data_IF_084089418757
#
_entry.id   IF_084089418757
#
_cell.length_a   1.000
_cell.length_b   1.000
_cell.length_c   1.000
_cell.angle_alpha   90.00
_cell.angle_beta   90.00
_cell.angle_gamma   90.00
#
_symmetry.space_group_name_H-M   'P 1'
#
loop_
_entity.id
_entity.type
_entity.pdbx_description
1 polymer ?
#
# COMPACT_ATOMS: atom_id res chain seq x y z
N UNK A 1 -8.54 57.30 -24.05
CA UNK A 1 -7.52 56.43 -24.03
C UNK A 1 -7.90 55.09 -22.87
N UNK A 2 -7.64 54.05 -22.70
CA UNK A 2 -7.88 52.76 -22.22
C UNK A 2 -8.19 52.79 -21.18
N UNK A 3 -9.73 51.82 -21.12
CA UNK A 3 -10.24 51.40 -19.96
C UNK A 3 -9.80 49.71 -19.72
N UNK A 4 -8.63 49.55 -18.56
CA UNK A 4 -8.61 48.65 -18.43
C UNK A 4 -9.82 47.55 -17.81
N UNK A 5 -9.19 46.61 -18.54
CA UNK A 5 -11.14 45.53 -18.08
C UNK A 5 -9.94 44.60 -17.07
N UNK A 6 -9.74 44.46 -16.24
CA UNK A 6 -9.17 43.13 -15.09
C UNK A 6 -10.32 42.34 -14.98
N UNK A 7 -10.10 41.41 -16.04
CA UNK A 7 -10.68 40.01 -15.96
C UNK A 7 -9.90 39.47 -14.81
N UNK A 8 -10.57 39.23 -13.70
CA UNK A 8 -9.97 37.85 -12.62
C UNK A 8 -10.22 36.58 -12.88
N UNK A 9 -9.60 36.10 -13.76
CA UNK A 9 -10.11 34.51 -13.62
C UNK A 9 -9.57 33.79 -12.36
N UNK A 10 -11.02 33.35 -11.32
CA UNK A 10 -10.21 33.52 -10.24
C UNK A 10 -10.81 31.74 -10.63
N UNK A 11 -9.65 31.37 -10.76
CA UNK A 11 -9.24 29.74 -10.58
C UNK A 11 -9.68 28.94 -9.46
N UNK A 12 -10.68 28.42 -9.32
CA UNK A 12 -11.37 27.69 -8.32
C UNK A 12 -10.09 26.27 -8.04
N UNK A 13 -9.17 26.63 -7.23
CA UNK A 13 -8.73 25.14 -6.96
C UNK A 13 -9.79 24.95 -5.75
N UNK A 14 -10.54 23.85 -6.16
CA UNK A 14 -11.03 22.69 -5.58
C UNK A 14 -9.94 21.69 -4.82
N UNK A 15 -10.08 22.00 -3.80
CA UNK A 15 -9.07 21.23 -2.89
C UNK A 15 -9.29 19.73 -2.90
N UNK A 16 -8.88 18.79 -3.76
CA UNK A 16 -9.04 17.50 -4.00
C UNK A 16 -8.71 17.26 -2.61
N UNK A 17 -9.94 17.42 -1.35
CA UNK A 17 -9.87 16.51 -0.13
C UNK A 17 -8.83 15.16 -0.27
N UNK A 18 -7.82 15.47 0.23
CA UNK A 18 -6.86 13.96 0.02
C UNK A 18 -7.75 13.60 1.58
N UNK A 19 -8.70 13.02 1.30
CA UNK A 19 -9.08 11.46 2.61
C UNK A 19 -7.90 10.65 3.03
N UNK A 20 -6.76 11.14 3.84
CA UNK A 20 -6.77 10.38 4.69
C UNK A 20 -7.08 9.61 5.85
N UNK A 21 -7.75 8.48 5.77
CA UNK A 21 -8.57 7.73 6.92
C UNK A 21 -7.39 6.51 7.43
N UNK A 22 -7.35 6.56 8.33
CA UNK A 22 -6.40 5.46 9.15
C UNK A 22 -7.83 4.17 9.45
N UNK A 23 -7.39 3.15 9.05
CA UNK A 23 -7.89 1.82 8.50
C UNK A 23 -7.40 1.08 10.47
N UNK A 24 -8.43 0.20 9.96
CA UNK A 24 -8.51 -0.69 11.32
C UNK A 24 -7.68 -1.74 10.79
N UNK A 25 -6.93 -2.00 11.38
CA UNK A 25 -6.14 -3.77 10.98
C UNK A 25 -7.61 -4.90 12.05
N UNK A 26 -6.86 -5.94 11.49
CA UNK A 26 -8.08 -7.12 11.33
C UNK A 26 -7.45 -7.54 12.92
N UNK A 27 -8.48 -8.24 13.86
CA UNK A 27 -8.08 -8.93 14.98
C UNK A 27 -7.76 -10.68 14.67
N UNK A 28 -7.84 -10.83 13.78
CA UNK A 28 -7.73 -12.48 13.54
C UNK A 28 -6.20 -12.72 12.42
N UNK A 29 -6.17 -10.95 11.84
CA UNK A 29 -5.03 -11.49 10.42
C UNK A 29 -4.45 -9.77 10.59
N UNK A 30 -3.27 -9.86 10.81
CA UNK A 30 -2.14 -8.68 10.70
C UNK A 30 -2.33 -8.57 9.43
N UNK A 31 -2.43 -8.96 8.50
CA UNK A 31 -1.95 -8.84 7.17
C UNK A 31 -3.56 -8.22 6.58
N UNK A 32 -4.61 -8.75 6.78
CA UNK A 32 -6.02 -7.98 6.56
C UNK A 32 -6.35 -6.42 7.65
N UNK A 33 -6.70 -5.73 6.89
CA UNK A 33 -7.08 -4.38 7.23
C UNK A 33 -8.38 -3.89 6.76
N UNK A 34 -9.33 -2.87 7.63
CA UNK A 34 -10.68 -2.41 6.77
C UNK A 34 -10.41 -1.25 6.59
N UNK A 35 -10.95 -0.18 5.69
CA UNK A 35 -10.88 1.04 5.40
C UNK A 35 -12.27 1.38 4.90
N UNK A 36 -13.20 2.13 6.15
CA UNK A 36 -14.57 2.34 5.86
C UNK A 36 -15.20 1.73 4.74
N UNK A 37 -15.32 0.12 5.79
CA UNK A 37 -16.03 -0.88 5.04
C UNK A 37 -15.31 -1.68 4.20
N UNK A 38 -14.71 -1.22 3.46
CA UNK A 38 -13.83 -2.00 2.62
C UNK A 38 -12.76 -2.51 2.88
N UNK A 39 -12.82 -4.02 2.72
CA UNK A 39 -11.44 -5.24 3.20
C UNK A 39 -10.38 -5.10 2.10
N UNK A 40 -9.19 -5.02 2.31
CA UNK A 40 -7.60 -5.05 2.26
C UNK A 40 -7.49 -6.58 2.85
N UNK A 41 -6.47 -7.50 1.86
CA UNK A 41 -6.10 -8.50 2.37
C UNK A 41 -4.68 -8.44 1.39
N UNK A 42 -3.17 -8.70 2.37
CA UNK A 42 -2.63 -8.65 1.88
C UNK A 42 -1.70 -10.03 1.80
N UNK A 43 -2.48 -11.33 2.58
CA UNK A 43 -1.83 -12.64 2.35
C UNK A 43 -1.17 -13.51 1.70
N UNK A 44 -1.99 -13.14 0.48
CA UNK A 44 -1.30 -13.96 -0.96
C UNK A 44 -0.81 -13.16 -2.25
N UNK A 45 -0.14 -11.92 -1.44
CA UNK A 45 0.06 -10.49 -2.43
C UNK A 45 1.40 -11.36 -3.18
N UNK A 46 2.17 -11.96 -2.16
CA UNK A 46 3.84 -12.55 -2.02
C UNK A 46 3.67 -13.59 -1.58
N UNK A 47 5.09 -14.38 -1.43
CA UNK A 47 5.09 -14.91 -0.66
C UNK A 47 6.62 -14.57 0.15
N UNK A 48 5.74 -14.51 1.56
CA UNK A 48 6.58 -13.36 2.29
C UNK A 48 7.16 -14.75 3.08
N UNK A 49 8.85 -13.99 3.79
CA UNK A 49 8.92 -12.57 3.72
C UNK A 49 9.52 -12.30 2.54
N UNK A 50 9.52 -10.63 1.98
CA UNK A 50 9.68 -10.08 0.72
C UNK A 50 11.38 -9.87 0.91
N UNK A 51 12.35 -10.27 0.05
CA UNK A 51 13.34 -9.60 -0.21
C UNK A 51 13.28 -8.60 -0.52
N UNK A 52 13.84 -7.29 -0.77
CA UNK A 52 14.08 -6.16 -1.68
C UNK A 52 15.32 -5.63 -1.26
N UNK A 53 15.86 -5.58 -2.58
CA UNK A 53 17.36 -5.20 -2.24
C UNK A 53 17.33 -3.54 -2.69
N UNK A 54 18.48 -2.77 -2.10
CA UNK A 54 18.88 -1.47 -2.22
C UNK A 54 19.73 -1.78 -3.22
N UNK A 55 19.90 -1.57 -4.39
CA UNK A 55 21.23 -1.77 -5.03
C UNK A 55 22.11 -0.56 -5.16
N UNK A 56 21.38 0.45 -4.90
CA UNK A 56 22.73 1.72 -4.56
C UNK A 56 23.68 1.58 -3.48
N UNK A 57 23.24 1.07 -2.30
CA UNK A 57 23.95 1.02 -0.52
C UNK A 57 24.33 -0.32 -0.57
N UNK A 58 23.79 -1.74 -1.54
CA UNK A 58 24.28 -3.05 -1.41
C UNK A 58 23.39 -3.41 -0.05
N UNK A 59 22.26 -2.89 0.38
CA UNK A 59 21.47 -3.21 1.69
C UNK A 59 20.24 -3.92 1.11
N UNK A 60 20.09 -4.85 2.44
CA UNK A 60 19.29 -6.11 1.53
C UNK A 60 17.66 -5.72 2.96
N UNK A 61 16.25 -5.61 2.35
CA UNK A 61 15.64 -5.85 3.05
C UNK A 61 14.42 -7.06 3.46
N UNK A 62 14.17 -6.96 4.80
CA UNK A 62 13.14 -8.26 5.11
C UNK A 62 11.78 -8.16 5.16
N UNK A 63 11.10 -7.98 4.61
CA UNK A 63 9.87 -7.46 4.50
C UNK A 63 8.17 -8.57 4.98
N UNK A 64 7.76 -8.79 5.97
CA UNK A 64 6.52 -9.63 6.25
C UNK A 64 5.42 -8.56 7.14
N UNK A 65 4.57 -8.01 6.43
CA UNK A 65 2.91 -7.62 7.30
C UNK A 65 2.51 -8.88 7.61
N UNK A 66 2.29 -9.88 7.55
CA UNK A 66 1.42 -11.15 8.32
C UNK A 66 1.57 -11.91 9.21
N UNK A 67 3.21 -11.97 9.63
CA UNK A 67 3.66 -12.42 11.25
C UNK A 67 4.86 -12.17 11.32
N UNK A 68 4.90 -12.29 12.57
CA UNK A 68 6.06 -12.21 13.82
C UNK A 68 7.26 -12.45 13.17
N UNK A 69 8.17 -11.72 12.78
CA UNK A 69 9.98 -12.11 12.63
C UNK A 69 10.76 -11.59 13.55
N UNK A 70 11.56 -12.00 13.99
CA UNK A 70 13.13 -11.36 14.58
C UNK A 70 14.09 -11.14 13.37
N UNK A 71 14.45 -9.58 13.70
CA UNK A 71 15.50 -9.74 13.05
C UNK A 71 17.25 -9.95 13.10
N UNK A 72 17.23 -10.77 12.67
CA UNK A 72 18.92 -12.04 12.92
C UNK A 72 19.50 -11.09 13.55
N UNK A 73 20.42 -11.70 14.39
CA UNK A 73 21.71 -10.96 14.97
C UNK A 73 21.75 -9.57 14.82
N UNK A 74 20.66 -8.97 15.39
CA UNK A 74 20.24 -7.42 15.98
C UNK A 74 20.70 -7.51 17.39
N UNK A 75 21.27 -5.95 17.66
CA UNK A 75 21.56 -6.22 19.47
C UNK A 75 20.75 -6.16 20.10
N UNK A 76 19.58 -5.78 20.11
CA UNK A 76 18.40 -5.64 20.97
C UNK A 76 17.58 -6.38 20.24
N UNK A 77 17.47 -8.11 19.99
CA UNK A 77 16.69 -8.58 19.27
C UNK A 77 15.30 -8.79 19.82
N UNK A 78 14.64 -7.84 18.99
CA UNK A 78 12.52 -7.97 18.87
C UNK A 78 12.37 -8.52 18.50
N UNK A 79 11.30 -9.32 18.38
CA UNK A 79 10.35 -10.82 18.00
C UNK A 79 9.33 -10.03 16.87
N UNK A 80 9.15 -9.19 17.08
CA UNK A 80 7.65 -8.21 16.82
C UNK A 80 8.30 -7.03 15.34
N UNK A 81 9.05 -7.43 15.17
CA UNK A 81 9.72 -6.43 13.27
C UNK A 81 8.43 -7.55 11.78
N UNK A 82 8.18 -6.24 11.54
CA UNK A 82 7.76 -6.15 10.22
C UNK A 82 8.80 -6.27 9.44
N UNK A 83 9.67 -5.62 9.17
CA UNK A 83 10.59 -5.30 8.34
C UNK A 83 11.92 -5.02 8.82
N UNK A 84 12.71 -5.65 8.55
CA UNK A 84 14.61 -6.00 8.99
C UNK A 84 15.68 -5.27 7.48
N UNK A 85 16.56 -4.80 8.09
CA UNK A 85 17.22 -4.14 6.74
C UNK A 85 18.56 -4.70 7.17
N UNK A 86 19.32 -5.26 6.45
CA UNK A 86 20.39 -6.19 6.52
C UNK A 86 21.73 -5.01 5.47
N UNK A 87 22.03 -4.48 6.71
CA UNK A 87 23.50 -2.94 6.11
C UNK A 87 24.68 -3.98 6.86
N UNK A 88 25.75 -3.34 7.60
CA UNK A 88 26.47 -4.17 8.35
C UNK A 88 26.04 -4.94 8.67
N UNK A 89 25.11 -4.84 9.80
CA UNK A 89 24.28 -5.28 10.95
C UNK A 89 22.85 -5.46 10.27
N UNK A 90 22.14 -6.31 11.20
CA UNK A 90 20.75 -6.17 11.27
C UNK A 90 19.88 -5.10 12.02
N UNK A 91 19.24 -4.19 11.32
CA UNK A 91 18.48 -3.35 12.41
C UNK A 91 16.76 -3.27 11.96
N UNK A 92 16.33 -3.35 13.16
CA UNK A 92 14.71 -3.35 12.65
C UNK A 92 14.02 -2.07 12.73
N UNK A 93 13.60 -1.80 11.52
CA UNK A 93 13.20 -0.61 10.76
C UNK A 93 11.46 -0.49 10.73
N UNK A 94 11.05 -1.37 11.87
CA UNK A 94 9.35 -0.96 11.77
C UNK A 94 8.96 -2.09 12.69
N UNK A 95 8.10 -2.27 13.80
CA UNK A 95 7.04 -3.28 14.10
C UNK A 95 6.08 -3.53 13.72
N UNK A 96 5.72 -4.79 13.43
CA UNK A 96 4.66 -4.88 13.13
C UNK A 96 3.43 -4.00 14.05
N UNK A 97 3.32 -4.50 15.45
CA UNK A 97 2.16 -4.02 16.25
C UNK A 97 1.94 -3.05 16.10
N UNK A 98 2.75 -2.15 15.80
CA UNK A 98 2.56 -0.54 15.73
C UNK A 98 2.46 -0.23 14.12
N UNK A 99 1.78 -1.16 13.34
CA UNK A 99 1.49 -0.59 11.84
C UNK A 99 0.54 0.30 11.79
N UNK A 100 0.09 1.21 11.16
CA UNK A 100 -0.16 2.26 10.81
C UNK A 100 -0.94 1.76 9.41
N UNK A 101 -2.41 1.70 9.16
CA UNK A 101 -2.66 1.40 7.48
C UNK A 101 -3.63 2.82 7.16
N UNK A 102 -3.16 3.52 6.32
CA UNK A 102 -3.80 4.66 5.74
C UNK A 102 -4.31 4.58 4.49
N UNK A 103 -5.95 5.34 4.17
CA UNK A 103 -6.37 4.66 2.77
C UNK A 103 -5.98 6.71 2.41
N UNK A 104 -5.40 6.67 1.15
CA UNK A 104 -5.38 7.95 0.33
C UNK A 104 -6.30 8.11 -0.59
N UNK A 105 -6.48 7.08 -1.61
CA UNK A 105 -7.67 7.13 -2.57
C UNK A 105 -8.05 5.75 -2.93
N UNK A 106 -9.73 5.71 -3.11
CA UNK A 106 -9.94 4.36 -3.51
C UNK A 106 -10.37 4.86 -5.18
N UNK A 107 -10.09 5.08 -5.87
CA UNK A 107 -9.81 5.20 -7.41
C UNK A 107 -8.54 5.98 -8.35
N UNK A 108 -7.59 5.28 -9.00
CA UNK A 108 -7.41 3.71 -8.53
C UNK A 108 -7.03 3.67 -6.81
N UNK A 109 -7.03 2.58 -6.44
CA UNK A 109 -6.65 2.36 -5.30
C UNK A 109 -4.74 2.77 -4.48
N UNK A 110 -4.73 3.42 -3.94
CA UNK A 110 -3.56 3.89 -3.21
C UNK A 110 -4.18 4.23 -1.81
N UNK A 111 -3.20 3.09 -0.85
CA UNK A 111 -3.31 3.09 0.52
C UNK A 111 -1.68 3.08 0.93
N UNK A 112 -1.17 3.66 2.17
CA UNK A 112 -0.05 3.22 2.85
C UNK A 112 0.13 2.25 3.73
N UNK A 113 1.22 1.73 4.49
CA UNK A 113 1.28 1.18 5.63
C UNK A 113 2.39 1.55 6.39
N UNK A 114 3.14 2.28 7.48
CA UNK A 114 3.76 2.83 8.26
C UNK A 114 3.75 1.97 9.28
N UNK A 115 5.04 1.54 9.53
CA UNK A 115 6.03 0.61 10.49
C UNK A 115 6.82 1.45 11.51
N UNK A 116 6.14 1.67 12.45
CA UNK A 116 7.06 2.41 13.17
C UNK A 116 7.33 1.88 14.67
N UNK A 117 8.72 2.55 15.28
CA UNK A 117 9.69 2.67 16.45
C UNK A 117 10.52 1.39 16.42
N UNK A 118 11.20 1.46 15.29
CA UNK A 118 12.21 0.61 15.05
C UNK A 118 13.32 1.14 15.27
N UNK A 119 14.54 0.57 15.95
CA UNK A 119 15.77 0.62 16.24
C UNK A 119 16.60 2.10 15.95
N UNK A 120 16.91 2.75 16.78
CA UNK A 120 17.23 4.30 16.86
C UNK A 120 16.46 5.30 16.10
N UNK A 121 15.05 5.01 16.49
CA UNK A 121 13.47 5.46 15.84
C UNK A 121 13.49 5.44 14.49
N UNK A 122 13.96 4.29 14.09
CA UNK A 122 13.75 4.30 12.29
C UNK A 122 12.19 3.71 12.45
N UNK A 123 11.68 4.29 11.39
CA UNK A 123 10.04 3.83 10.59
C UNK A 123 9.97 3.77 9.31
N UNK A 124 9.25 2.75 8.81
CA UNK A 124 9.19 2.77 7.01
C UNK A 124 7.66 2.68 6.82
N UNK A 125 7.69 3.21 5.74
CA UNK A 125 6.63 3.29 4.83
C UNK A 125 6.01 2.73 3.70
N UNK A 126 5.25 1.82 3.46
CA UNK A 126 4.73 1.13 1.95
C UNK A 126 3.57 2.05 1.72
N UNK A 127 4.01 2.36 0.15
CA UNK A 127 3.17 3.06 -0.86
C UNK A 127 3.02 2.06 -1.81
N UNK A 128 1.65 1.33 -1.52
CA UNK A 128 0.20 0.57 -2.47
C UNK A 128 0.25 1.36 -3.53
N UNK A 129 -0.01 1.01 -4.65
CA UNK A 129 -0.55 2.13 -5.89
C UNK A 129 -1.09 0.89 -7.03
N UNK A 130 -2.26 0.84 -7.33
CA UNK A 130 -3.19 -0.38 -8.24
C UNK A 130 -2.56 0.25 -9.54
N UNK A 131 -2.11 -0.66 -10.23
CA UNK A 131 -1.39 -0.30 -11.30
C UNK A 131 -1.97 -1.71 -12.30
N UNK A 132 -2.80 -1.53 -13.07
CA UNK A 132 -3.56 -1.86 -14.24
C UNK A 132 -2.74 -2.72 -15.19
N UNK A 133 -1.61 -2.62 -15.60
CA UNK A 133 -0.82 -2.76 -16.46
C UNK A 133 0.39 -3.93 -15.88
N UNK A 134 0.47 -4.17 -14.57
CA UNK A 134 1.43 -4.54 -14.19
C UNK A 134 0.69 -6.08 -13.26
N UNK A 135 1.02 -6.85 -14.36
CA UNK A 135 0.18 -8.42 -13.49
C UNK A 135 1.20 -9.11 -12.44
N UNK A 136 2.20 -8.76 -12.47
CA UNK A 136 2.90 -9.26 -10.93
C UNK A 136 3.32 -8.05 -10.30
N UNK A 137 2.99 -8.41 -9.04
CA UNK A 137 3.20 -7.58 -7.85
C UNK A 137 4.67 -7.26 -7.84
N UNK A 138 5.10 -6.05 -7.56
CA UNK A 138 6.28 -5.62 -7.08
C UNK A 138 6.74 -4.77 -6.07
N UNK A 139 7.80 -5.16 -5.53
CA UNK A 139 7.99 -3.92 -4.41
C UNK A 139 9.33 -3.14 -4.67
N UNK A 140 9.36 -2.21 -4.40
CA UNK A 140 10.85 -1.53 -5.15
C UNK A 140 11.46 -0.16 -3.86
N UNK A 141 12.35 -0.10 -3.09
CA UNK A 141 12.33 0.56 -2.43
C UNK A 141 13.40 2.22 -2.67
N UNK A 142 12.68 2.52 -2.37
CA UNK A 142 12.11 4.15 -3.09
C UNK A 142 13.28 5.59 -2.74
N UNK A 143 13.60 4.88 -1.31
CA UNK A 143 14.70 6.13 -0.57
C UNK A 143 14.46 6.11 0.93
N UNK A 144 15.69 7.17 1.06
CA UNK A 144 15.53 7.20 2.86
C UNK A 144 15.27 8.62 3.48
N UNK A 145 14.39 8.97 4.24
CA UNK A 145 13.86 10.76 4.33
C UNK A 145 14.55 10.58 6.11
N UNK A 146 15.02 12.11 6.37
CA UNK A 146 16.53 11.62 6.42
C UNK A 146 16.70 10.82 7.58
N UNK A 147 17.57 9.90 7.41
CA UNK A 147 18.56 8.43 8.03
C UNK A 147 17.33 8.07 8.88
N UNK A 148 16.09 7.79 9.31
CA UNK A 148 15.01 7.41 9.85
C UNK A 148 13.63 6.45 9.12
N UNK A 149 13.78 7.40 8.35
CA UNK A 149 12.25 6.79 7.34
C UNK A 149 12.50 6.35 5.81
N UNK A 150 12.30 4.81 6.10
CA UNK A 150 12.59 3.98 4.73
C UNK A 150 11.26 3.86 3.94
N UNK A 151 11.82 4.44 2.83
CA UNK A 151 10.33 4.41 1.53
C UNK A 151 10.22 3.17 1.14
N UNK A 152 9.13 2.15 0.32
CA UNK A 152 8.80 1.91 -0.60
C UNK A 152 7.58 1.73 -1.28
N UNK A 153 7.67 1.30 -2.67
CA UNK A 153 6.50 1.51 -3.45
C UNK A 153 6.15 -0.02 -3.69
N UNK A 154 5.12 -0.68 -3.60
CA UNK A 154 3.76 -1.69 -4.11
C UNK A 154 3.32 -1.45 -5.19
N UNK A 155 3.64 -2.19 -6.43
CA UNK A 155 2.78 -2.13 -7.86
C UNK A 155 2.43 -3.04 -8.32
N UNK A 156 1.03 -3.48 -8.58
CA UNK A 156 0.87 -4.37 -9.22
C UNK A 156 -0.59 -4.28 -9.55
N UNK A 157 -1.53 -5.01 -10.03
CA UNK A 157 -2.39 -5.21 -10.58
C UNK A 157 -3.64 -5.74 -9.45
N UNK A 158 -2.82 -6.27 -8.97
CA UNK A 158 -3.63 -7.28 -7.53
C UNK A 158 -2.47 -7.16 -6.70
N UNK A 159 -2.70 -6.41 -5.53
CA UNK A 159 -1.95 -6.10 -4.37
C UNK A 159 -2.71 -5.88 -3.25
N UNK A 160 -3.80 -6.77 -3.21
CA UNK A 160 -4.20 -6.81 -1.93
C UNK A 160 -5.43 -5.67 -1.91
N UNK A 161 -6.07 -5.50 -2.88
CA UNK A 161 -7.19 -4.41 -2.71
C UNK A 161 -8.56 -5.52 -3.19
N UNK A 162 -10.17 -4.87 -2.76
CA UNK A 162 -10.56 -5.70 -3.22
C UNK A 162 -11.14 -6.29 -4.64
N UNK A 163 -11.78 -6.39 -5.11
CA UNK A 163 -12.17 -7.00 -6.01
C UNK A 163 -11.00 -7.46 -7.22
N UNK A 164 -9.89 -7.78 -6.53
CA UNK A 164 -8.89 -8.37 -7.22
C UNK A 164 -8.77 -10.14 -6.93
N UNK A 165 -9.64 -11.08 -7.50
CA UNK A 165 -9.75 -12.26 -7.54
C UNK A 165 -8.98 -12.71 -9.25
N UNK A 166 -8.44 -14.00 -8.81
CA UNK A 166 -8.07 -14.33 -9.91
C UNK A 166 -9.12 -15.32 -10.48
N UNK A 167 -10.06 -14.92 -11.09
CA UNK A 167 -11.23 -15.19 -12.27
C UNK A 167 -12.61 -14.39 -12.28
N UNK A 168 -12.75 -13.17 -11.49
CA UNK A 168 -13.79 -12.25 -11.70
C UNK A 168 -13.43 -11.40 -12.88
N UNK A 169 -14.18 -11.36 -13.37
CA UNK A 169 -14.59 -10.03 -14.56
C UNK A 169 -13.68 -8.61 -14.07
N UNK A 170 -12.77 -8.51 -14.68
CA UNK A 170 -12.50 -7.34 -14.47
C UNK A 170 -13.26 -5.86 -14.42
N UNK A 171 -13.56 -5.13 -13.47
CA UNK A 171 -15.01 -4.13 -13.32
C UNK A 171 -14.40 -3.04 -14.22
N UNK A 172 -13.20 -2.95 -14.86
CA UNK A 172 -12.80 -1.98 -16.27
C UNK A 172 -13.14 -2.64 -17.39
N UNK A 173 -13.52 -4.09 -17.43
CA UNK A 173 -14.22 -4.78 -18.71
C UNK A 173 -15.63 -4.53 -18.64
N UNK A 174 -16.00 -3.78 -18.24
CA UNK A 174 -17.64 -3.10 -18.71
C UNK A 174 -18.09 -3.16 -20.28
N UNK A 175 -18.23 -3.99 -20.45
CA UNK A 175 -19.60 -3.80 -21.54
C UNK A 175 -18.96 -3.84 -23.15
N UNK A 176 -18.28 -4.53 -23.69
CA UNK A 176 -18.15 -4.55 -25.10
C UNK A 176 -17.86 -6.00 -25.57
N UNK A 177 -19.47 -6.17 -25.91
CA UNK A 177 -20.02 -7.58 -26.61
C UNK A 177 -20.30 -8.43 -25.95
N UNK A 178 -21.73 -8.38 -25.58
CA UNK A 178 -22.77 -9.64 -26.16
C UNK A 178 -23.88 -8.94 -25.59
N UNK A 179 -25.03 -9.06 -26.52
CA UNK A 179 -26.48 -8.20 -26.22
C UNK A 179 -26.84 -9.26 -25.01
N UNK A 180 -27.24 -8.51 -24.09
CA UNK A 180 -28.22 -9.15 -23.24
C UNK A 180 -29.39 -9.61 -23.52
N UNK A 181 -29.84 -10.59 -23.75
CA UNK A 181 -31.57 -10.97 -24.10
C UNK A 181 -32.08 -10.56 -22.59
N UNK A 182 -33.54 -10.16 -22.50
CA UNK A 182 -33.69 -9.76 -21.65
C UNK A 182 -34.07 -10.99 -20.69
N UNK A 183 -34.33 -11.07 -19.59
CA UNK A 183 -35.01 -12.30 -18.21
C UNK A 183 -35.89 -12.40 -18.37
N UNK A 184 -37.14 -12.86 -19.01
CA UNK A 184 -38.22 -12.89 -18.58
C UNK A 184 -38.81 -12.23 -17.00
N UNK A 185 -39.42 -11.82 -16.95
CA UNK A 185 -40.35 -11.29 -15.43
C UNK A 185 -40.71 -12.53 -15.12
N UNK A 186 -40.99 -12.92 -14.02
CA UNK A 186 -41.95 -13.12 -12.82
C UNK A 186 -43.35 -13.12 -13.05
N UNK A 187 -44.45 -14.19 -13.87
CA UNK A 187 -45.63 -13.64 -13.75
C UNK A 187 -46.21 -13.84 -12.16
N UNK A 188 -46.78 -12.71 -11.87
CA UNK A 188 -47.43 -12.52 -10.60
C UNK A 188 -47.04 -13.64 -9.15
#
# INVERSE_FOLDING_TARGET
MARLVFLAALAVLLPVAVFGAQCAQSEESMCVFTCNGTMFNLTDVFKYPVTIADDSRGYNYEWNPCEYQACKDEIEPGEDCAICQKADRYYNCGHIQQAVFLMQQYTPFMWKIQYLWGTDWRMTEFTFLVDKNRDIPTVTFTGEDPYLQYNFFVTGKCIGQPYCNYGMPDPFKTASGKGLKPSPTPDL
#
